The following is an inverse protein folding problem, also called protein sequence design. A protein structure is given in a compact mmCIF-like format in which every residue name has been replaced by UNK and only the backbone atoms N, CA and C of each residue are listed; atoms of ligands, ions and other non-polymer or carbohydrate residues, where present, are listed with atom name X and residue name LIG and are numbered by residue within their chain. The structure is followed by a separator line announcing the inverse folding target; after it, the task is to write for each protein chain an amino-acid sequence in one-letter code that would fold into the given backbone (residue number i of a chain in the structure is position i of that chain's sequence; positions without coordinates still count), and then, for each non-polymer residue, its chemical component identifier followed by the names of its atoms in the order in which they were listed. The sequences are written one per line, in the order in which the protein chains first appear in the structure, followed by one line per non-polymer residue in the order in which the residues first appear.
data_IF_237764477093
#
_entry.id   IF_237764477093
#
_cell.length_a   1.000
_cell.length_b   1.000
_cell.length_c   1.000
_cell.angle_alpha   90.00
_cell.angle_beta   90.00
_cell.angle_gamma   90.00
#
_symmetry.space_group_name_H-M   'P 1'
#
loop_
_entity.id
_entity.type
_entity.pdbx_description
1 polymer ?
#
# COMPACT_ATOMS: atom_id res chain seq x y z
N UNK A 1 -5.48 14.96 8.76
CA UNK A 1 -6.41 14.04 8.17
C UNK A 1 -6.25 13.28 6.40
N UNK A 2 -4.55 12.86 6.01
CA UNK A 2 -4.58 12.43 4.59
C UNK A 2 -5.84 11.63 4.23
N UNK A 3 -6.70 12.04 3.08
CA UNK A 3 -7.42 11.12 2.39
C UNK A 3 -6.70 9.95 1.57
N UNK A 4 -6.94 9.02 2.72
CA UNK A 4 -6.31 7.44 1.86
C UNK A 4 -6.27 7.19 0.55
N UNK A 5 -7.58 7.88 0.13
CA UNK A 5 -7.97 7.57 -1.91
C UNK A 5 -7.00 8.57 -2.81
N UNK A 6 -6.77 9.87 -1.95
CA UNK A 6 -5.43 10.62 -2.11
C UNK A 6 -4.35 10.03 -2.63
N UNK A 7 -3.78 9.33 -1.33
CA UNK A 7 -2.66 8.35 -1.45
C UNK A 7 -2.76 7.60 -2.08
N UNK A 8 -3.59 6.66 -2.54
CA UNK A 8 -3.24 5.51 -3.21
C UNK A 8 -3.76 6.22 -4.69
N UNK A 9 -4.61 7.29 -5.33
CA UNK A 9 -4.34 7.45 -6.63
C UNK A 9 -2.92 8.18 -7.19
N UNK A 10 -2.26 8.67 -5.85
CA UNK A 10 -0.93 8.98 -5.92
C UNK A 10 0.12 8.49 -6.67
N UNK A 11 0.21 7.45 -5.66
CA UNK A 11 0.84 5.88 -6.19
C UNK A 11 0.19 5.43 -7.52
N UNK A 12 -0.73 5.40 -7.68
CA UNK A 12 -1.06 4.90 -9.23
C UNK A 12 -0.72 5.38 -9.77
N UNK A 13 -0.35 7.08 -10.09
CA UNK A 13 0.17 7.91 -11.02
C UNK A 13 1.96 7.70 -11.05
N UNK A 14 2.30 7.24 -10.14
CA UNK A 14 3.76 7.34 -10.08
C UNK A 14 4.23 5.80 -10.79
N UNK A 15 3.80 6.07 -12.00
CA UNK A 15 4.21 4.76 -13.08
C UNK A 15 5.85 4.97 -13.47
N UNK A 16 6.32 4.00 -14.09
CA UNK A 16 7.64 3.98 -15.11
C UNK A 16 7.32 4.18 -16.56
N UNK A 17 8.52 4.33 -17.05
CA UNK A 17 8.40 4.31 -18.63
C UNK A 17 7.74 3.78 -19.65
N UNK A 18 7.07 2.54 -18.67
CA UNK A 18 6.07 1.23 -18.99
C UNK A 18 4.56 1.43 -18.71
N UNK A 19 4.76 2.95 -18.06
CA UNK A 19 3.14 2.64 -17.61
C UNK A 19 2.90 1.97 -16.25
N UNK A 20 4.14 1.36 -15.47
CA UNK A 20 3.51 0.32 -14.55
C UNK A 20 4.26 1.11 -13.50
N UNK A 21 2.91 0.39 -11.81
CA UNK A 21 3.77 0.86 -10.90
C UNK A 21 4.87 0.19 -10.34
N UNK A 22 5.89 0.98 -9.83
CA UNK A 22 7.00 0.23 -9.40
C UNK A 22 6.96 -0.18 -7.67
N UNK A 23 6.69 -1.76 -7.17
CA UNK A 23 6.41 -2.22 -6.15
C UNK A 23 7.46 -1.29 -5.13
N UNK A 24 8.38 -0.74 -5.21
CA UNK A 24 9.73 -0.16 -4.43
C UNK A 24 8.60 1.14 -4.31
N UNK A 25 8.85 1.61 -5.18
CA UNK A 25 7.95 2.83 -4.80
C UNK A 25 6.51 2.42 -3.24
N UNK A 26 5.82 1.86 -3.79
CA UNK A 26 4.54 1.53 -2.77
C UNK A 26 5.34 1.45 -1.00
N UNK A 27 6.36 0.50 -1.14
CA UNK A 27 7.07 -0.22 -0.31
C UNK A 27 8.07 0.86 0.05
N UNK A 28 8.68 1.70 -0.50
CA UNK A 28 9.25 3.05 0.39
C UNK A 28 8.03 4.39 1.13
N UNK A 29 7.08 4.48 0.16
CA UNK A 29 5.86 4.95 0.72
C UNK A 29 5.56 4.84 2.30
N UNK A 30 5.05 2.97 2.66
CA UNK A 30 4.19 2.40 3.61
C UNK A 30 5.68 2.28 4.60
N UNK A 31 6.83 2.37 4.06
CA UNK A 31 7.94 2.21 4.64
C UNK A 31 8.72 3.44 5.90
N UNK A 32 7.68 5.06 5.70
CA UNK A 32 7.65 5.73 6.20
C UNK A 32 8.09 5.92 7.50
N UNK A 33 7.91 4.95 8.13
CA UNK A 33 7.79 4.23 9.87
C UNK A 33 7.88 3.10 10.23
N UNK A 34 8.22 1.67 9.10
CA UNK A 34 8.01 0.47 9.40
C UNK A 34 9.05 0.35 8.13
N UNK A 35 9.76 -1.25 9.20
CA UNK A 35 10.47 -1.68 8.09
C UNK A 35 9.96 -2.59 6.08
N UNK A 36 10.84 -1.95 5.29
CA UNK A 36 10.41 -2.04 4.09
C UNK A 36 10.10 -3.51 3.80
N UNK A 37 11.04 -4.68 4.37
CA UNK A 37 10.90 -6.15 4.65
C UNK A 37 9.28 -6.31 4.79
N UNK A 38 8.41 -5.87 5.64
CA UNK A 38 7.25 -5.97 6.39
C UNK A 38 6.13 -5.93 4.95
N UNK A 39 6.57 -4.65 4.65
CA UNK A 39 5.92 -4.18 3.11
C UNK A 39 5.76 -5.40 2.50
N UNK A 40 7.11 -5.56 1.79
CA UNK A 40 7.07 -6.36 0.82
C UNK A 40 6.30 -7.83 1.05
N UNK A 41 6.71 -8.41 2.65
CA UNK A 41 5.70 -9.31 2.98
C UNK A 41 4.16 -9.22 3.02
N UNK A 42 4.01 -8.22 3.47
CA UNK A 42 2.36 -7.82 3.32
C UNK A 42 1.70 -7.65 1.90
N UNK A 43 2.65 -7.38 0.66
CA UNK A 43 2.30 -7.03 -0.54
C UNK A 43 2.15 -8.53 -1.37
N UNK A 44 2.88 -9.69 -0.86
CA UNK A 44 3.17 -10.82 -1.32
C UNK A 44 1.72 -11.25 -0.48
N UNK A 45 1.12 -11.42 0.59
CA UNK A 45 0.44 -12.07 1.49
C UNK A 45 -1.29 -11.38 0.61
N UNK A 46 -1.25 -10.32 -0.13
CA UNK A 46 -2.38 -9.66 -0.83
C UNK A 46 -2.23 -9.90 -2.29
N UNK A 47 -1.69 -10.92 -2.46
CA UNK A 47 -1.31 -11.30 -4.20
C UNK A 47 -0.90 -10.45 -5.24
N UNK A 48 0.33 -9.61 -4.32
CA UNK A 48 0.46 -8.77 -5.21
C UNK A 48 2.30 -9.15 -5.25
N UNK A 49 3.25 -8.88 -6.25
CA UNK A 49 4.47 -9.13 -6.00
C UNK A 49 5.36 -8.26 -5.55
N UNK A 50 5.84 -8.96 -4.30
CA UNK A 50 6.64 -8.12 -3.01
C UNK A 50 7.42 -8.46 -3.42
N UNK A 51 8.33 -8.52 -4.48
CA UNK A 51 9.69 -8.36 -5.45
C UNK A 51 10.21 -6.02 -5.29
N UNK A 52 11.51 -6.00 -5.00
CA UNK A 52 11.69 -4.69 -5.10
C UNK A 52 12.06 -4.20 -6.35
N UNK A 53 11.89 -5.29 -7.42
CA UNK A 53 12.24 -4.81 -8.87
C UNK A 53 11.14 -4.97 -9.39
N UNK A 54 10.17 -5.65 -9.44
CA UNK A 54 8.60 -5.69 -9.79
C UNK A 54 8.05 -4.22 -10.22
N UNK A 55 7.16 -4.37 -11.01
CA UNK A 55 6.23 -3.37 -11.11
C UNK A 55 4.88 -4.42 -11.28
N UNK A 56 3.96 -3.40 -11.28
CA UNK A 56 2.44 -3.47 -11.35
C UNK A 56 2.02 -3.12 -12.50
N UNK A 57 0.78 -3.58 -12.81
CA UNK A 57 -0.09 -3.02 -13.87
C UNK A 57 -1.31 -2.25 -12.77
N UNK A 58 -1.89 -0.94 -13.29
CA UNK A 58 -2.84 0.18 -12.29
C UNK A 58 -3.70 -0.63 -12.32
N UNK A 59 -4.68 -1.56 -13.18
CA UNK A 59 -5.07 -2.84 -12.73
C UNK A 59 -5.49 -3.50 -11.72
N UNK A 60 -4.37 -4.01 -11.40
CA UNK A 60 -3.88 -4.87 -10.23
C UNK A 60 -3.62 -4.12 -9.22
N UNK A 61 -3.79 -2.80 -9.09
CA UNK A 61 -3.35 -1.91 -7.99
C UNK A 61 -4.56 -1.02 -7.60
N UNK A 62 -5.77 -2.10 -7.31
CA UNK A 62 -7.27 -1.29 -7.03
C UNK A 62 -6.71 -0.67 -5.42
N UNK A 63 -7.86 0.52 -5.09
CA UNK A 63 -7.97 0.68 -4.00
C UNK A 63 -7.92 -0.52 -2.77
N UNK A 64 -8.80 -1.23 -2.67
CA UNK A 64 -8.93 -2.42 -1.81
C UNK A 64 -7.75 -3.44 -1.68
N UNK A 65 -6.28 -3.39 -2.45
CA UNK A 65 -5.22 -3.94 -2.17
C UNK A 65 -4.74 -2.81 -1.27
N UNK A 66 -4.63 -1.66 -1.97
CA UNK A 66 -3.81 -0.93 -0.87
C UNK A 66 -4.53 -0.49 0.60
N UNK A 67 -5.89 -0.95 0.75
CA UNK A 67 -6.36 -0.51 1.86
C UNK A 67 -6.26 -1.73 2.71
N UNK A 68 -6.03 -3.13 2.29
CA UNK A 68 -5.66 -4.14 3.03
C UNK A 68 -4.25 -3.71 3.31
N UNK A 69 -2.92 -3.42 2.31
CA UNK A 69 -1.88 -3.44 2.82
C UNK A 69 -1.48 -2.10 3.96
N UNK A 70 -2.49 -0.66 3.54
CA UNK A 70 -2.42 0.15 4.85
C UNK A 70 -2.63 -0.86 6.22
N UNK A 71 -3.59 -1.44 6.55
CA UNK A 71 -4.38 -2.22 7.43
C UNK A 71 -3.64 -2.96 7.57
N UNK A 72 -2.25 -3.65 7.31
CA UNK A 72 -2.01 -4.77 7.27
C UNK A 72 -0.26 -4.17 7.73
N UNK A 73 -0.15 -2.94 7.58
CA UNK A 73 1.22 -2.34 7.43
C UNK A 73 1.23 -1.61 8.77
N UNK A 74 0.19 -0.50 9.07
CA UNK A 74 -0.27 -0.06 9.95
C UNK A 74 -1.40 -0.41 10.47
N UNK A 75 -1.28 -1.37 10.98
CA UNK A 75 -2.46 -1.89 11.94
C UNK A 75 -3.01 -0.42 13.31
N UNK A 76 -4.00 0.15 12.63
CA UNK A 76 -4.52 1.46 13.23
C UNK A 76 -5.36 0.85 14.36
N UNK A 77 -5.08 0.14 15.69
CA UNK A 77 -5.51 -0.44 16.81
C UNK A 77 -6.34 1.09 17.38
N UNK A 78 -5.83 2.47 16.60
CA UNK A 78 -7.46 3.39 17.36
C UNK A 78 -8.64 3.13 16.28
N UNK A 79 -8.68 2.24 15.63
CA UNK A 79 -9.57 2.01 14.76
C UNK A 79 -10.81 1.61 15.39
N UNK A 80 -10.28 0.68 16.09
CA UNK A 80 -11.49 -0.40 16.72
C UNK A 80 -11.84 0.33 18.21
N UNK A 81 -11.42 1.38 18.54
CA UNK A 81 -11.57 2.26 19.63
C UNK A 81 -12.49 3.59 19.16
N UNK A 82 -12.80 3.45 17.85
CA UNK A 82 -13.73 4.88 17.27
C UNK A 82 -15.24 3.85 17.04
N UNK A 83 -15.08 2.35 16.92
CA UNK A 83 -16.72 1.72 16.97
C UNK A 83 -17.20 1.04 18.20
N UNK A 84 -16.43 1.52 19.40
CA UNK A 84 -17.46 1.13 20.65
C UNK A 84 -17.35 1.94 21.32
N UNK A 85 -17.75 3.22 20.22
CA UNK A 85 -18.48 4.30 21.26
C UNK A 85 -19.54 4.78 20.16
N UNK A 86 -20.29 3.94 20.16
CA UNK A 86 -22.07 3.77 19.39
C UNK A 86 -23.11 3.06 20.60
#
# INVERSE_FOLDING_TARGET
MMCLKKHWMRLCFSVDAKGNIPIKVIAKTFASGKTEKLVYQSLTEIELPGDKTATIEKDEFTFDKFYKLYHKVCPRNDIEELFETM
#
